data_IF_726210231691
#
_entry.id   IF_726210231691
#
_cell.length_a   1.000
_cell.length_b   1.000
_cell.length_c   1.000
_cell.angle_alpha   90.00
_cell.angle_beta   90.00
_cell.angle_gamma   90.00
#
_symmetry.space_group_name_H-M   'P 1'
#
loop_
_entity.id
_entity.type
_entity.pdbx_description
1 polymer ?
#
# COMPACT_ATOMS: atom_id res chain seq x y z
N UNK A 1 16.19 0.01 19.54
CA UNK A 1 15.91 1.13 19.15
C UNK A 1 16.51 1.41 17.55
N UNK A 2 15.74 1.69 16.83
CA UNK A 2 16.51 2.65 15.60
C UNK A 2 16.08 3.51 15.48
N UNK A 3 16.68 4.08 14.47
CA UNK A 3 16.11 5.99 14.29
C UNK A 3 16.24 6.38 12.97
N UNK A 4 15.23 6.82 12.19
CA UNK A 4 14.33 7.05 10.88
C UNK A 4 15.15 8.23 10.78
N UNK A 5 16.45 8.99 10.02
CA UNK A 5 16.75 9.89 9.31
C UNK A 5 16.31 10.49 8.27
N UNK A 6 15.82 9.76 7.47
CA UNK A 6 15.67 10.03 6.23
C UNK A 6 13.80 8.94 5.81
N UNK A 7 13.21 10.04 5.16
CA UNK A 7 11.77 9.08 4.49
C UNK A 7 12.49 9.31 3.16
N UNK A 8 11.71 7.81 2.71
CA UNK A 8 12.05 8.31 0.73
C UNK A 8 11.06 9.06 0.48
N UNK A 9 10.56 10.38 -0.17
CA UNK A 9 9.64 11.37 -0.53
C UNK A 9 8.09 9.97 -1.23
N UNK A 10 9.29 9.31 -2.30
CA UNK A 10 8.07 8.70 -3.49
C UNK A 10 7.36 7.44 -2.56
N UNK A 11 8.32 6.96 -1.64
CA UNK A 11 7.60 5.72 -0.71
C UNK A 11 6.57 6.40 -0.09
N UNK A 12 6.57 7.50 0.51
CA UNK A 12 5.51 8.17 1.28
C UNK A 12 4.40 8.12 0.84
N UNK A 13 4.48 9.31 -0.48
CA UNK A 13 3.59 9.44 -1.28
C UNK A 13 2.60 8.68 -1.85
N UNK A 14 3.63 7.53 -2.34
CA UNK A 14 2.53 6.11 -2.97
C UNK A 14 1.51 5.57 -1.51
N UNK A 15 2.07 5.94 -0.17
CA UNK A 15 0.95 5.00 0.55
C UNK A 15 -0.26 6.03 1.12
N UNK A 16 0.83 7.71 1.51
CA UNK A 16 -0.60 8.76 1.50
C UNK A 16 -1.66 8.45 -0.02
N UNK A 17 -1.25 8.32 -1.15
CA UNK A 17 -2.16 8.72 -2.37
C UNK A 17 -2.92 7.58 -2.35
N UNK A 18 -2.40 6.65 -1.69
CA UNK A 18 -3.48 5.16 -1.64
C UNK A 18 -4.42 5.17 -0.26
N UNK A 19 -4.30 5.76 0.70
CA UNK A 19 -4.95 5.99 1.96
C UNK A 19 -5.94 7.07 1.37
N UNK A 20 -5.51 8.33 0.95
CA UNK A 20 -6.10 9.36 0.74
C UNK A 20 -7.25 8.51 -0.64
N UNK A 21 -7.03 7.67 -1.59
CA UNK A 21 -7.56 7.42 -2.49
C UNK A 21 -8.83 6.42 -2.03
N UNK A 22 -8.72 5.85 -0.71
CA UNK A 22 -9.84 4.86 -0.10
C UNK A 22 -10.96 6.26 0.76
N UNK A 23 -10.25 7.20 1.06
CA UNK A 23 -11.19 8.16 1.55
C UNK A 23 -12.04 9.31 0.49
N UNK A 24 -11.21 9.07 -0.41
CA UNK A 24 -12.09 9.60 -1.89
C UNK A 24 -12.67 8.60 -2.38
N UNK A 25 -12.53 7.17 -2.56
CA UNK A 25 -13.86 6.30 -2.69
C UNK A 25 -15.49 6.48 -2.16
N UNK A 26 -14.55 6.32 -0.25
CA UNK A 26 -15.69 6.54 0.20
C UNK A 26 -16.52 7.70 0.57
N UNK A 27 -15.91 8.91 0.09
CA UNK A 27 -16.28 10.01 0.17
C UNK A 27 -17.30 10.64 -1.07
N UNK A 28 -16.65 9.98 -2.63
CA UNK A 28 -17.58 9.81 -3.58
C UNK A 28 -18.36 9.14 -3.90
N UNK A 29 -18.52 7.93 -2.71
CA UNK A 29 -19.54 6.94 -3.10
C UNK A 29 -20.77 7.52 -2.45
N UNK A 30 -20.52 8.24 -0.92
CA UNK A 30 -21.72 9.02 -0.08
C UNK A 30 -21.99 10.03 -1.05
N UNK A 31 -21.26 10.87 -1.48
CA UNK A 31 -21.52 12.52 -1.82
C UNK A 31 -22.45 11.81 -3.47
N UNK A 32 -22.34 10.69 -4.30
CA UNK A 32 -22.64 10.30 -5.57
C UNK A 32 -24.27 9.93 -5.42
N UNK A 33 -24.33 9.02 -4.16
CA UNK A 33 -25.75 8.42 -3.92
C UNK A 33 -26.36 9.77 -3.56
N UNK A 34 -25.86 10.90 -2.37
CA UNK A 34 -26.72 12.02 -1.93
C UNK A 34 -27.21 12.53 -3.42
N UNK A 35 -26.37 12.72 -4.39
CA UNK A 35 -26.35 13.31 -5.34
C UNK A 35 -27.35 12.52 -6.36
N UNK A 36 -27.18 11.18 -6.62
CA UNK A 36 -28.01 10.59 -6.94
C UNK A 36 -29.50 10.14 -6.93
N UNK A 37 -29.64 10.16 -5.74
CA UNK A 37 -31.13 10.60 -5.24
C UNK A 37 -31.26 12.20 -5.07
N UNK A 38 -31.03 13.09 -4.95
CA UNK A 38 -31.37 14.76 -5.06
C UNK A 38 -31.63 14.44 -6.61
N UNK A 39 -31.00 14.30 -7.27
CA UNK A 39 -31.25 14.08 -8.97
C UNK A 39 -32.51 13.55 -9.59
N UNK A 40 -32.69 12.43 -8.94
CA UNK A 40 -33.87 11.55 -9.06
C UNK A 40 -35.47 12.25 -8.63
N UNK A 41 -35.59 12.79 -7.71
CA UNK A 41 -36.39 13.59 -6.81
C UNK A 41 -36.52 14.54 -7.83
N UNK A 42 -35.83 15.29 -8.06
CA UNK A 42 -35.28 16.91 -8.60
C UNK A 42 -36.13 16.19 -9.74
N UNK A 43 -35.77 15.48 -10.89
CA UNK A 43 -36.18 14.96 -12.00
C UNK A 43 -37.79 14.96 -12.00
N UNK A 44 -38.14 14.07 -11.03
CA UNK A 44 -39.75 13.70 -10.85
C UNK A 44 -40.67 14.65 -10.32
N UNK A 45 -40.02 15.75 -9.61
CA UNK A 45 -40.88 17.19 -9.18
C UNK A 45 -40.95 17.94 -11.13
N UNK A 46 -40.53 17.51 -12.05
CA UNK A 46 -40.11 18.34 -13.41
C UNK A 46 -39.30 19.72 -13.22
N UNK A 47 -38.08 19.37 -12.49
CA UNK A 47 -37.13 20.59 -12.80
C UNK A 47 -35.79 19.95 -13.35
N UNK A 48 -35.41 20.93 -14.72
CA UNK A 48 -34.24 20.64 -15.69
C UNK A 48 -32.88 20.61 -14.44
N UNK A 49 -33.02 21.19 -13.48
CA UNK A 49 -31.77 21.11 -12.38
C UNK A 49 -31.49 19.12 -12.20
N UNK A 50 -32.34 18.42 -11.92
CA UNK A 50 -32.23 17.22 -11.48
C UNK A 50 -31.20 16.49 -12.42
N UNK A 51 -31.07 16.89 -14.15
CA UNK A 51 -29.90 16.04 -14.70
C UNK A 51 -28.63 16.61 -14.18
N UNK A 52 -28.47 17.44 -13.98
CA UNK A 52 -27.30 17.80 -13.11
C UNK A 52 -26.91 17.77 -12.33
N UNK A 53 -27.87 17.55 -11.05
CA UNK A 53 -27.14 16.21 -9.52
C UNK A 53 -26.95 14.98 -10.11
N UNK A 54 -27.83 14.21 -10.90
CA UNK A 54 -27.15 13.05 -11.71
C UNK A 54 -25.66 13.00 -12.42
N UNK A 55 -25.56 14.08 -12.87
CA UNK A 55 -24.35 14.24 -13.82
C UNK A 55 -23.16 14.06 -12.44
N UNK A 56 -23.51 15.12 -11.58
CA UNK A 56 -22.51 15.39 -10.80
C UNK A 56 -22.11 14.00 -9.83
N UNK A 57 -23.18 13.48 -9.33
CA UNK A 57 -22.82 12.06 -8.62
C UNK A 57 -22.33 11.52 -9.13
N UNK A 58 -22.22 11.09 -10.90
CA UNK A 58 -21.94 9.90 -11.36
C UNK A 58 -20.29 10.44 -11.33
N UNK A 59 -20.53 11.64 -11.78
CA UNK A 59 -18.72 12.26 -11.77
C UNK A 59 -18.16 12.05 -10.22
N UNK A 60 -18.76 12.41 -9.74
CA UNK A 60 -18.35 12.52 -8.09
C UNK A 60 -17.49 10.91 -7.86
N UNK A 61 -17.95 9.67 -8.24
CA UNK A 61 -17.70 8.19 -7.86
C UNK A 61 -16.37 8.18 -8.65
N UNK A 62 -15.64 8.85 -9.21
CA UNK A 62 -14.45 9.07 -10.14
C UNK A 62 -13.16 10.06 -9.79
N UNK A 63 -14.25 11.27 -9.90
CA UNK A 63 -13.93 13.05 -9.29
C UNK A 63 -12.83 12.47 -7.80
N UNK A 64 -13.89 12.46 -6.98
CA UNK A 64 -13.25 12.48 -5.40
C UNK A 64 -12.20 11.45 -5.18
N UNK A 65 -12.13 10.09 -5.64
CA UNK A 65 -10.96 9.11 -5.97
C UNK A 65 -9.97 9.49 -6.21
N UNK A 66 -9.81 10.17 -7.68
CA UNK A 66 -8.82 10.77 -8.14
C UNK A 66 -8.15 12.09 -7.67
N UNK A 67 -8.37 13.17 -7.42
CA UNK A 67 -8.81 14.10 -6.64
C UNK A 67 -7.93 13.96 -5.09
N UNK A 68 -8.63 12.99 -4.41
CA UNK A 68 -8.23 12.77 -3.09
C UNK A 68 -6.97 11.95 -2.94
N UNK A 69 -6.54 10.74 -3.87
CA UNK A 69 -5.04 10.11 -4.51
C UNK A 69 -4.16 10.92 -5.12
N UNK A 70 -3.95 12.20 -5.63
CA UNK A 70 -3.58 13.01 -6.15
C UNK A 70 -3.19 14.02 -5.36
N UNK A 71 -3.40 14.31 -4.17
CA UNK A 71 -3.14 15.44 -3.25
C UNK A 71 -2.70 14.88 -2.21
N UNK A 72 -3.53 13.62 -1.70
CA UNK A 72 -2.94 12.74 -0.97
C UNK A 72 -1.13 12.53 -1.52
N UNK A 73 -1.04 12.23 -2.71
CA UNK A 73 0.25 11.99 -3.09
C UNK A 73 1.31 13.18 -3.04
N UNK A 74 0.25 13.80 -2.95
CA UNK A 74 1.40 15.26 -3.51
C UNK A 74 2.14 15.68 -2.09
N UNK A 75 0.83 15.62 -1.03
CA UNK A 75 0.78 15.95 0.53
C UNK A 75 2.08 14.83 1.46
N UNK A 76 1.98 13.38 0.58
CA UNK A 76 3.00 12.85 1.24
C UNK A 76 4.48 12.99 0.73
N UNK A 77 4.28 13.39 -0.18
CA UNK A 77 5.65 13.74 -1.06
C UNK A 77 6.21 14.97 -0.02
N UNK A 78 5.22 15.97 0.19
CA UNK A 78 5.43 17.47 0.81
C UNK A 78 6.46 17.39 2.02
N UNK A 79 5.61 16.12 2.97
CA UNK A 79 5.67 16.08 4.68
C UNK A 79 6.96 14.65 4.37
N UNK A 80 7.18 14.64 3.66
CA UNK A 80 8.60 13.64 3.63
C UNK A 80 9.45 14.48 3.06
N UNK A 81 9.81 15.65 2.42
CA UNK A 81 10.61 16.41 2.13
C UNK A 81 10.72 17.48 3.60
N UNK A 82 9.50 17.56 4.20
CA UNK A 82 10.03 18.69 5.71
C UNK A 82 10.20 17.66 6.55
N UNK A 83 10.06 16.61 6.63
CA UNK A 83 10.02 15.67 8.02
C UNK A 83 11.90 15.62 7.48
N UNK A 84 12.43 15.14 6.43
CA UNK A 84 13.95 15.10 6.33
C UNK A 84 14.71 16.60 6.16
N UNK A 85 14.20 17.55 5.94
CA UNK A 85 14.36 18.73 6.50
C UNK A 85 14.38 18.77 8.24
N UNK A 86 13.26 18.45 8.71
CA UNK A 86 13.79 18.52 10.50
C UNK A 86 14.80 17.45 11.36
N UNK A 87 14.59 16.88 10.48
CA UNK A 87 15.30 15.68 10.95
C UNK A 87 17.28 15.92 10.71
N UNK A 88 17.15 16.99 10.05
CA UNK A 88 18.82 17.02 9.61
C UNK A 88 18.53 18.42 11.60
N UNK A 89 17.84 19.20 12.09
CA UNK A 89 18.20 19.62 13.29
C UNK A 89 17.44 18.87 14.57
N UNK A 90 16.75 17.95 14.20
CA UNK A 90 16.24 17.47 15.66
C UNK A 90 16.90 15.98 15.92
N UNK A 91 17.63 15.44 14.53
CA UNK A 91 17.59 14.48 15.03
C UNK A 91 17.31 12.71 14.49
N UNK A 92 16.27 13.39 13.80
CA UNK A 92 15.10 12.02 13.39
C UNK A 92 14.29 11.63 14.37
N UNK A 93 13.62 11.02 13.68
CA UNK A 93 12.63 9.72 14.75
C UNK A 93 13.08 8.37 15.32
N UNK A 94 13.24 8.10 16.57
CA UNK A 94 13.12 6.91 16.81
C UNK A 94 12.19 6.00 17.18
N UNK A 95 12.38 4.58 16.41
CA UNK A 95 11.67 3.53 16.60
C UNK A 95 12.05 2.20 17.40
N UNK A 96 11.22 1.21 17.53
CA UNK A 96 11.12 -0.26 18.25
C UNK A 96 11.14 -0.91 16.99
N UNK A 97 11.77 -1.54 16.71
CA UNK A 97 11.20 -2.70 15.69
C UNK A 97 11.04 -4.12 16.79
N UNK A 98 10.00 -4.69 15.72
CA UNK A 98 9.63 -6.03 16.75
C UNK A 98 10.30 -6.95 15.28
N UNK A 99 11.45 -8.05 16.12
CA UNK A 99 11.79 -9.15 15.14
C UNK A 99 10.70 -9.82 14.94
N UNK A 100 9.95 -10.56 14.40
CA UNK A 100 9.12 -11.49 13.49
C UNK A 100 10.06 -12.50 13.59
N UNK A 101 10.25 -13.72 14.72
CA UNK A 101 10.68 -15.37 14.21
C UNK A 101 9.72 -15.86 12.79
N UNK A 102 10.25 -15.98 11.95
CA UNK A 102 10.19 -16.63 11.07
C UNK A 102 9.27 -18.07 11.84
N UNK A 103 7.93 -18.78 11.54
CA UNK A 103 7.28 -20.38 11.66
C UNK A 103 8.03 -20.81 11.60
N UNK A 104 8.57 -21.62 12.93
CA UNK A 104 9.63 -22.58 13.41
C UNK A 104 8.67 -23.95 12.56
N UNK A 105 8.43 -24.16 11.00
CA UNK A 105 7.65 -25.30 10.52
C UNK A 105 7.45 -25.33 9.55
N UNK A 106 8.61 -24.60 8.44
CA UNK A 106 8.89 -25.08 6.97
C UNK A 106 10.35 -26.04 7.59
N UNK A 107 10.07 -27.08 6.94
CA UNK A 107 11.90 -27.41 6.28
C UNK A 107 12.16 -27.05 6.13
N UNK A 108 13.24 -26.68 5.74
CA UNK A 108 14.12 -25.69 4.64
C UNK A 108 14.54 -26.77 3.85
N UNK A 109 13.67 -26.79 2.84
CA UNK A 109 14.58 -27.79 1.76
C UNK A 109 15.67 -28.17 1.89
N UNK A 110 16.01 -29.47 2.45
CA UNK A 110 17.34 -30.23 2.58
C UNK A 110 18.50 -29.40 1.27
N UNK A 111 19.32 -28.87 1.13
CA UNK A 111 20.06 -28.81 0.58
C UNK A 111 20.78 -30.50 0.47
N UNK A 112 20.44 -31.00 -0.36
CA UNK A 112 20.37 -32.50 -1.14
C UNK A 112 21.73 -32.50 -1.14
N UNK A 113 22.79 -33.03 -0.25
CA UNK A 113 23.93 -33.50 0.14
C UNK A 113 23.68 -34.76 -1.35
N UNK A 114 23.87 -34.65 -2.15
CA UNK A 114 24.49 -35.61 -3.25
C UNK A 114 25.55 -36.08 -2.58
N UNK A 115 24.93 -37.38 -2.47
CA UNK A 115 26.55 -37.88 -1.29
C UNK A 115 27.46 -37.81 -2.37
N UNK A 116 28.54 -37.38 -2.12
CA UNK A 116 30.00 -37.29 -2.90
C UNK A 116 30.19 -38.60 -3.14
N UNK A 117 29.98 -39.40 -4.39
CA UNK A 117 30.44 -40.59 -4.58
C UNK A 117 31.58 -41.05 -4.91
N UNK A 118 32.30 -40.73 -3.58
CA UNK A 118 34.10 -41.23 -3.30
C UNK A 118 34.23 -42.94 -3.36
N UNK A 119 35.57 -43.11 -4.05
CA UNK A 119 34.85 -44.55 -4.51
C UNK A 119 35.81 -45.20 -3.60
N UNK A 120 35.17 -46.82 -2.72
CA UNK A 120 36.17 -47.70 -1.56
C UNK A 120 35.06 -48.62 -1.97
N UNK A 121 35.28 -49.74 -3.75
CA UNK A 121 34.99 -50.82 -3.33
C UNK A 121 36.25 -51.35 -3.02
N UNK A 122 36.52 -52.01 -1.88
CA UNK A 122 37.38 -53.41 -0.97
C UNK A 122 36.25 -54.38 -0.50
N UNK A 123 36.34 -55.22 -1.62
CA UNK A 123 36.46 -56.35 -1.00
C UNK A 123 37.59 -57.32 -0.67
N UNK A 124 37.63 -58.36 -0.08
CA UNK A 124 39.03 -59.14 0.34
C UNK A 124 38.64 -60.64 -0.37
N UNK A 125 39.78 -61.15 -0.41
CA UNK A 125 39.89 -62.68 -1.25
C UNK A 125 39.37 -63.49 -1.07
N UNK A 126 39.01 -64.27 -1.81
CA UNK A 126 39.09 -66.24 -2.30
C UNK A 126 39.45 -66.20 -3.35
N UNK A 127 40.26 -67.13 -3.68
CA UNK A 127 41.18 -68.51 -3.34
C UNK A 127 40.09 -69.57 -4.70
N UNK A 128 41.09 -70.14 -5.04
CA UNK A 128 41.15 -71.24 -6.28
C UNK A 128 42.14 -70.60 -7.77
#
# INVERSE_FOLDING_TARGET
>A
MHRIQRIGPLSLAKIQGVMFLVIGLICGLLYGVIMGVAGAVTMASGEEEGAIFLILGAVSLFGFPIFYAVTGFLMGALMAWAYNLAARYIGGLEVELATVEPPAGKPTAGTSEIPEASPEAQAPGAGL
#
